data_IF_974162180212
#
_entry.id   IF_974162180212
#
_cell.length_a   1.000
_cell.length_b   1.000
_cell.length_c   1.000
_cell.angle_alpha   90.00
_cell.angle_beta   90.00
_cell.angle_gamma   90.00
#
_symmetry.space_group_name_H-M   'P 1'
#
loop_
_entity.id
_entity.type
_entity.pdbx_description
1 polymer ?
#
# COMPACT_ATOMS: atom_id res chain seq x y z
N UNK A 1 -15.58 22.58 -32.00
CA UNK A 1 -15.90 21.52 -31.28
C UNK A 1 -14.68 20.74 -31.79
N UNK A 2 -14.47 20.17 -30.65
CA UNK A 2 -12.97 18.85 -30.81
C UNK A 2 -13.67 18.07 -30.00
N UNK A 3 -14.04 16.72 -30.82
CA UNK A 3 -14.56 15.54 -30.17
C UNK A 3 -13.60 14.90 -29.39
N UNK A 4 -13.71 14.62 -27.94
CA UNK A 4 -12.79 13.71 -27.45
C UNK A 4 -12.92 12.16 -27.65
N UNK A 5 -11.46 12.14 -28.48
CA UNK A 5 -11.06 10.83 -28.75
C UNK A 5 -10.48 10.01 -27.25
N UNK A 6 -11.87 8.90 -27.08
CA UNK A 6 -12.09 8.02 -25.80
C UNK A 6 -10.84 7.33 -26.13
N UNK A 7 -9.56 7.61 -25.40
CA UNK A 7 -8.34 6.57 -25.48
C UNK A 7 -8.94 4.89 -24.94
N UNK A 8 -8.41 4.43 -26.86
CA UNK A 8 -9.10 2.81 -26.31
C UNK A 8 -8.00 1.86 -26.12
N UNK A 9 -7.93 2.36 -24.32
CA UNK A 9 -7.19 1.32 -24.01
C UNK A 9 -7.70 0.26 -23.02
N UNK A 10 -8.90 -0.76 -23.56
CA UNK A 10 -9.69 -1.58 -23.22
C UNK A 10 -9.60 -3.11 -23.81
N UNK A 11 -8.50 -3.04 -24.45
CA UNK A 11 -8.19 -4.57 -24.79
C UNK A 11 -6.79 -4.90 -24.32
N UNK A 12 -6.86 -6.02 -23.93
CA UNK A 12 -4.88 -6.89 -23.67
C UNK A 12 -5.03 -6.30 -22.58
N UNK A 13 -5.10 -6.46 -21.26
CA UNK A 13 -4.59 -6.52 -19.58
C UNK A 13 -5.13 -7.46 -19.52
N UNK A 14 -4.32 -8.44 -19.37
CA UNK A 14 -4.88 -9.60 -18.81
C UNK A 14 -5.07 -9.52 -17.00
N UNK A 15 -5.69 -8.94 -16.50
CA UNK A 15 -5.38 -8.90 -14.82
C UNK A 15 -4.65 -9.95 -14.15
N UNK A 16 -3.60 -9.25 -13.87
CA UNK A 16 -2.53 -9.94 -12.66
C UNK A 16 -3.27 -10.30 -11.48
N UNK A 17 -4.09 -10.45 -11.35
CA UNK A 17 -5.26 -10.06 -9.89
C UNK A 17 -5.79 -11.27 -10.06
N UNK A 18 -5.78 -12.04 -8.91
CA UNK A 18 -6.22 -13.65 -8.47
C UNK A 18 -8.05 -12.92 -8.01
N UNK A 19 -8.89 -12.97 -8.69
CA UNK A 19 -10.37 -12.88 -8.40
C UNK A 19 -11.14 -13.36 -7.00
N UNK A 20 -10.05 -14.13 -6.36
CA UNK A 20 -10.18 -14.54 -4.95
C UNK A 20 -9.33 -13.54 -3.91
N UNK A 21 -8.39 -12.50 -4.58
CA UNK A 21 -7.48 -11.68 -3.53
C UNK A 21 -8.57 -10.45 -3.28
N UNK A 22 -8.92 -10.47 -1.31
CA UNK A 22 -9.47 -9.51 -1.37
C UNK A 22 -8.77 -8.34 -0.48
N UNK A 23 -8.41 -7.18 -0.89
CA UNK A 23 -7.51 -6.34 -0.04
C UNK A 23 -8.10 -5.83 0.38
N UNK A 24 -7.56 -5.62 2.05
CA UNK A 24 -8.19 -5.23 3.27
C UNK A 24 -7.16 -3.86 3.67
N UNK A 25 -7.70 -2.60 4.05
CA UNK A 25 -7.31 -1.49 4.70
C UNK A 25 -8.33 -0.99 5.97
N UNK A 26 -7.92 0.01 6.24
CA UNK A 26 -8.20 0.62 7.45
C UNK A 26 -9.34 1.51 7.52
N UNK A 27 -10.26 1.91 8.45
CA UNK A 27 -11.24 2.79 7.35
C UNK A 27 -10.58 4.46 7.49
N UNK A 28 -9.60 4.89 6.86
CA UNK A 28 -8.92 6.01 6.95
C UNK A 28 -9.43 6.97 6.07
N UNK A 29 -9.14 7.85 6.00
CA UNK A 29 -9.82 8.79 4.73
C UNK A 29 -9.47 8.42 3.60
N UNK A 30 -7.93 8.02 3.07
CA UNK A 30 -8.09 7.60 1.55
C UNK A 30 -8.25 6.51 1.29
N UNK A 31 -8.80 5.26 2.31
CA UNK A 31 -9.40 4.23 1.94
C UNK A 31 -10.62 4.28 1.68
N UNK A 32 -11.11 5.36 1.82
CA UNK A 32 -12.25 5.29 1.99
C UNK A 32 -13.35 6.48 0.83
N UNK A 33 -12.04 6.55 0.22
CA UNK A 33 -11.93 7.96 -1.04
C UNK A 33 -12.80 7.01 -2.08
N UNK A 34 -13.42 7.91 -2.56
CA UNK A 34 -14.46 7.42 -4.76
C UNK A 34 -13.35 7.28 -5.20
N UNK A 35 -12.02 7.90 -5.09
CA UNK A 35 -10.66 7.87 -6.22
C UNK A 35 -10.41 6.37 -6.14
N UNK A 36 -9.90 5.92 -4.77
CA UNK A 36 -9.58 4.50 -4.44
C UNK A 36 -10.38 3.48 -4.84
N UNK A 37 -11.76 3.60 -4.70
CA UNK A 37 -12.82 2.73 -4.55
C UNK A 37 -12.61 2.94 -6.73
N UNK A 38 -12.53 3.69 -7.46
CA UNK A 38 -13.07 3.55 -8.78
C UNK A 38 -11.31 2.97 -9.55
N UNK A 39 -10.12 3.05 -8.66
CA UNK A 39 -8.74 2.39 -8.80
C UNK A 39 -9.16 0.56 -8.41
N UNK A 40 -9.32 0.45 -7.59
CA UNK A 40 -10.25 -1.15 -7.43
C UNK A 40 -10.75 -1.72 -8.08
N UNK A 41 -12.36 -0.99 -8.81
CA UNK A 41 -13.22 -1.74 -10.06
C UNK A 41 -12.32 -1.01 -10.99
N UNK A 42 -11.74 -0.41 -11.13
CA UNK A 42 -10.59 -0.95 -12.70
C UNK A 42 -9.91 -2.13 -12.48
N UNK A 43 -9.11 -2.66 -11.27
CA UNK A 43 -8.10 -3.28 -11.69
C UNK A 43 -8.73 -4.51 -10.95
N UNK A 44 -10.30 -4.86 -10.78
CA UNK A 44 -11.14 -5.91 -10.71
C UNK A 44 -11.01 -6.37 -9.32
N UNK A 45 -10.78 -5.44 -7.92
CA UNK A 45 -10.97 -6.21 -6.79
C UNK A 45 -12.22 -5.50 -5.77
N UNK A 46 -12.51 -6.60 -5.07
CA UNK A 46 -13.50 -6.15 -4.37
C UNK A 46 -12.85 -5.33 -3.00
N UNK A 47 -13.67 -4.26 -3.08
CA UNK A 47 -13.66 -3.21 -1.54
C UNK A 47 -13.83 -3.84 -0.62
N UNK A 48 -13.03 -3.60 0.37
CA UNK A 48 -12.99 -4.66 1.43
C UNK A 48 -11.88 -2.96 2.80
N UNK A 49 -12.64 -2.93 3.91
CA UNK A 49 -12.40 -2.03 4.95
C UNK A 49 -12.73 -2.64 6.34
N UNK A 50 -11.58 -2.62 7.37
CA UNK A 50 -12.05 -3.18 8.43
C UNK A 50 -13.32 -2.00 9.40
N UNK A 51 -13.36 -2.69 10.23
CA UNK A 51 -14.63 -2.24 11.05
C UNK A 51 -14.40 -0.50 11.82
N UNK A 52 -15.06 0.30 11.67
CA UNK A 52 -14.59 1.81 12.58
C UNK A 52 -14.81 1.26 14.05
N UNK A 53 -13.29 2.21 14.23
CA UNK A 53 -13.10 2.21 15.78
C UNK A 53 -12.66 0.75 16.40
N UNK A 54 -12.17 -0.26 15.40
CA UNK A 54 -11.13 -1.36 15.89
C UNK A 54 -9.97 -1.69 15.08
N UNK A 55 -9.24 -1.62 16.36
CA UNK A 55 -7.66 -1.64 15.82
C UNK A 55 -7.69 -3.14 15.38
N UNK A 56 -8.02 -4.10 15.64
CA UNK A 56 -7.75 -5.88 14.84
C UNK A 56 -7.80 -5.91 13.48
N UNK A 57 -8.57 -5.07 13.18
CA UNK A 57 -8.35 -5.14 11.43
C UNK A 57 -7.31 -4.44 10.57
N UNK A 58 -6.54 -3.77 11.41
CA UNK A 58 -4.96 -3.23 11.25
C UNK A 58 -4.17 -3.65 11.99
N UNK A 59 -3.96 -4.92 13.10
CA UNK A 59 -2.87 -5.16 13.92
C UNK A 59 -1.96 -5.84 13.12
N UNK A 60 -2.14 -6.50 12.24
CA UNK A 60 -1.29 -7.13 11.33
C UNK A 60 0.03 -5.80 10.67
N UNK A 61 -0.88 -5.31 9.91
CA UNK A 61 -0.11 -4.51 9.04
C UNK A 61 0.64 -3.20 10.09
N UNK A 62 -0.27 -3.07 11.66
CA UNK A 62 0.85 -2.12 12.09
C UNK A 62 1.90 -3.20 13.06
N UNK A 63 1.69 -4.32 13.04
CA UNK A 63 2.63 -5.05 13.90
C UNK A 63 4.17 -5.28 12.46
N UNK A 64 4.01 -4.87 11.95
CA UNK A 64 5.04 -5.05 10.71
C UNK A 64 5.67 -3.54 10.83
N UNK A 65 4.99 -2.61 10.47
CA UNK A 65 5.41 -1.58 10.55
C UNK A 65 6.23 -0.92 12.18
N UNK A 66 5.56 -1.98 13.11
CA UNK A 66 6.37 -1.86 14.22
C UNK A 66 7.59 -2.25 14.46
N UNK A 67 7.76 -3.69 14.00
CA UNK A 67 8.94 -4.68 13.87
C UNK A 67 10.02 -3.70 13.12
N UNK A 68 9.43 -3.10 11.88
CA UNK A 68 10.78 -2.59 10.96
C UNK A 68 11.14 -1.20 11.78
N UNK A 69 10.02 -0.43 12.53
CA UNK A 69 10.76 0.89 13.29
C UNK A 69 11.89 0.33 14.57
N UNK A 70 11.06 -1.11 15.22
CA UNK A 70 12.31 -1.59 15.99
C UNK A 70 13.42 -2.09 15.47
N UNK A 71 13.23 -3.11 14.40
CA UNK A 71 14.75 -3.76 13.95
C UNK A 71 15.47 -2.88 12.83
N UNK A 72 14.81 -1.61 11.64
CA UNK A 72 15.48 -1.60 10.77
C UNK A 72 15.99 0.22 11.32
N UNK A 73 14.82 0.73 11.78
CA UNK A 73 15.07 2.26 12.14
C UNK A 73 15.20 3.02 13.42
N UNK A 74 14.99 1.71 14.31
CA UNK A 74 16.31 2.27 15.57
C UNK A 74 17.51 2.68 15.31
N UNK A 75 18.25 3.55 16.23
CA UNK A 75 19.52 4.16 15.82
C UNK A 75 20.71 3.17 15.83
N UNK A 76 20.91 2.37 16.89
CA UNK A 76 21.36 0.90 16.90
C UNK A 76 21.01 -0.54 16.14
N UNK A 77 20.47 -0.37 14.39
CA UNK A 77 19.75 -1.18 13.92
C UNK A 77 21.35 -1.60 13.19
N UNK A 78 21.59 -2.75 13.16
CA UNK A 78 22.17 -3.44 12.34
C UNK A 78 22.19 -3.17 10.45
N UNK A 79 20.93 -2.60 10.45
CA UNK A 79 20.63 -2.39 8.82
C UNK A 79 20.70 -0.86 8.75
N UNK A 80 21.40 -0.19 9.70
CA UNK A 80 21.89 1.47 9.21
C UNK A 80 22.94 1.78 9.34
N UNK A 81 23.21 1.78 7.85
CA UNK A 81 25.15 3.26 7.73
C UNK A 81 25.03 4.17 8.29
N UNK A 82 24.04 4.78 9.63
CA UNK A 82 24.19 6.20 9.52
C UNK A 82 22.84 6.83 9.96
N UNK A 83 22.76 8.11 10.28
CA UNK A 83 21.81 8.85 10.54
C UNK A 83 20.88 8.60 8.97
N UNK A 84 19.77 8.40 9.03
CA UNK A 84 18.72 9.00 8.45
C UNK A 84 18.49 10.14 7.91
N UNK A 85 18.89 11.08 6.67
CA UNK A 85 18.46 12.17 6.85
C UNK A 85 17.81 12.44 5.53
N UNK A 86 16.99 11.45 5.38
CA UNK A 86 15.67 12.01 3.91
C UNK A 86 15.63 10.38 3.68
N UNK A 87 14.93 10.85 2.12
CA UNK A 87 14.00 9.58 1.41
C UNK A 87 14.61 8.33 1.17
N UNK A 88 16.19 8.46 0.65
CA UNK A 88 17.06 7.75 -0.09
C UNK A 88 17.62 6.53 1.09
N UNK A 89 18.12 7.40 1.81
CA UNK A 89 18.76 6.54 3.05
C UNK A 89 17.35 5.43 3.67
N UNK A 90 16.17 5.97 4.03
CA UNK A 90 14.86 4.96 4.43
C UNK A 90 14.69 3.92 3.22
N UNK A 91 15.21 4.16 2.12
CA UNK A 91 14.51 3.30 1.13
C UNK A 91 15.71 1.83 1.10
N UNK A 92 17.54 2.74 0.86
CA UNK A 92 18.37 1.66 1.25
C UNK A 92 18.04 0.97 2.36
N UNK A 93 17.61 1.57 3.61
CA UNK A 93 17.36 0.87 4.95
C UNK A 93 16.20 -0.03 4.57
N UNK A 94 15.56 0.02 4.06
CA UNK A 94 14.26 -0.58 3.38
C UNK A 94 14.41 -1.58 3.15
N UNK A 95 15.33 -1.79 1.75
CA UNK A 95 15.77 -2.99 1.02
C UNK A 95 16.37 -3.81 1.80
N UNK A 96 17.41 -3.37 2.39
CA UNK A 96 18.37 -4.13 3.72
C UNK A 96 17.72 -4.93 4.75
N UNK A 97 16.69 -4.47 4.82
CA UNK A 97 15.87 -5.13 5.98
C UNK A 97 15.10 -6.36 4.92
N UNK A 98 14.71 -6.47 4.35
CA UNK A 98 13.48 -7.83 3.27
C UNK A 98 14.42 -8.30 2.86
N UNK A 99 15.81 -8.26 2.31
CA UNK A 99 16.60 -9.20 1.74
C UNK A 99 17.58 -9.84 2.74
#
# INVERSE_FOLDING_TARGET
>A
MPTFHADQRSADKASYTDPRTVPNSDAGAQYTSVRFTDTLDLEGFRASIGSVGDAHDNAAAESVIGLFKNEAVRSDSPFRAGPLHGLREVETLTLEWVT
#
